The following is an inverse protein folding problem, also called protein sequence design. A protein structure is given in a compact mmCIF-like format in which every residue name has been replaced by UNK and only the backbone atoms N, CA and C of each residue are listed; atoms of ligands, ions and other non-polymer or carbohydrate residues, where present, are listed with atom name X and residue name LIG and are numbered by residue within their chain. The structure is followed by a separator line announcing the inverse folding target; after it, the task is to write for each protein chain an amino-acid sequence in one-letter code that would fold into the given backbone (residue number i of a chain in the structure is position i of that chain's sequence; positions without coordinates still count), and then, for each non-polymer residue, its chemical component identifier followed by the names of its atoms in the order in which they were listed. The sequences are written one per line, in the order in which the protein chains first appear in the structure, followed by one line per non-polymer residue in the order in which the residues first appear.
data_IF_163451163253
#
_entry.id   IF_163451163253
#
_cell.length_a   1.000
_cell.length_b   1.000
_cell.length_c   1.000
_cell.angle_alpha   90.00
_cell.angle_beta   90.00
_cell.angle_gamma   90.00
#
_symmetry.space_group_name_H-M   'P 1'
#
loop_
_entity.id
_entity.type
_entity.pdbx_description
1 polymer ?
#
# COMPACT_ATOMS: atom_id res chain seq x y z
N UNK A 1 -2.91 24.39 27.48
CA UNK A 1 -1.99 23.56 27.01
C UNK A 1 -2.47 21.74 27.61
N UNK A 2 -3.69 21.53 26.76
CA UNK A 2 -3.90 19.91 26.99
C UNK A 2 -2.74 18.79 26.56
N UNK A 3 -2.67 18.20 26.89
CA UNK A 3 -1.21 16.68 27.24
C UNK A 3 -2.01 16.37 25.50
N UNK A 4 -1.42 16.62 24.62
CA UNK A 4 -0.91 15.52 23.11
C UNK A 4 -0.72 14.34 23.71
N UNK A 5 -1.33 13.40 24.25
CA UNK A 5 -0.56 11.82 24.27
C UNK A 5 0.12 11.85 22.94
N UNK A 6 1.37 11.36 23.25
CA UNK A 6 2.49 11.03 22.08
C UNK A 6 2.31 10.05 21.81
N UNK A 7 1.63 9.67 20.78
CA UNK A 7 1.80 7.94 19.53
C UNK A 7 3.17 7.53 19.55
N UNK A 8 3.37 6.61 19.97
CA UNK A 8 4.53 6.30 20.17
C UNK A 8 5.84 6.67 19.25
N UNK A 9 6.27 7.59 19.23
CA UNK A 9 7.09 8.39 17.95
C UNK A 9 8.73 8.18 18.15
N UNK A 10 8.77 7.05 18.07
CA UNK A 10 10.60 6.50 17.92
C UNK A 10 10.48 5.03 17.47
N UNK A 11 9.88 4.24 17.69
CA UNK A 11 9.82 2.66 17.02
C UNK A 11 9.48 1.92 15.83
N UNK A 12 10.53 1.52 15.03
CA UNK A 12 10.41 0.98 13.77
C UNK A 12 9.25 -0.22 14.22
N UNK A 13 8.14 -0.58 13.17
CA UNK A 13 7.20 -1.52 13.44
C UNK A 13 7.73 -2.99 12.83
N UNK A 14 7.58 -3.51 14.04
CA UNK A 14 8.08 -4.94 13.47
C UNK A 14 7.09 -6.09 12.97
N UNK A 15 6.82 -6.29 12.46
CA UNK A 15 5.91 -7.16 11.15
C UNK A 15 6.44 -8.45 10.97
N UNK A 16 5.60 -9.65 11.42
CA UNK A 16 5.61 -11.38 10.97
C UNK A 16 4.96 -11.43 10.26
N UNK A 17 5.77 -12.04 9.11
CA UNK A 17 4.73 -12.59 7.81
C UNK A 17 5.07 -13.79 7.57
N UNK A 18 4.23 -14.66 7.61
CA UNK A 18 3.59 -15.94 7.43
C UNK A 18 3.06 -16.32 6.33
N UNK A 19 4.02 -16.73 5.55
CA UNK A 19 3.47 -16.71 3.91
C UNK A 19 4.60 -17.56 2.86
N UNK A 20 4.04 -18.31 1.94
CA UNK A 20 5.29 -18.65 1.10
C UNK A 20 6.46 -17.99 0.06
N UNK A 21 7.37 -18.37 -0.19
CA UNK A 21 8.46 -17.95 -1.14
C UNK A 21 8.37 -17.83 -2.59
N UNK A 22 7.89 -16.71 -2.75
CA UNK A 22 8.14 -16.57 -4.48
C UNK A 22 9.71 -16.70 -5.27
N UNK A 23 10.12 -16.73 -6.01
CA UNK A 23 10.99 -17.58 -6.72
C UNK A 23 11.39 -16.56 -7.54
N UNK A 24 10.42 -15.89 -8.03
CA UNK A 24 10.44 -14.82 -9.09
C UNK A 24 10.48 -13.06 -8.58
N UNK A 25 10.39 -13.36 -7.03
CA UNK A 25 10.46 -12.27 -6.24
C UNK A 25 9.22 -11.34 -5.99
N UNK A 26 7.72 -11.46 -7.01
CA UNK A 26 6.92 -10.77 -6.95
C UNK A 26 5.70 -10.98 -6.28
N UNK A 27 5.24 -11.28 -5.58
CA UNK A 27 4.44 -12.27 -4.76
C UNK A 27 5.23 -12.69 -3.68
N UNK A 28 4.28 -13.49 -2.63
CA UNK A 28 4.70 -14.26 -1.18
C UNK A 28 5.34 -13.02 -0.10
N UNK A 29 6.58 -14.30 0.55
CA UNK A 29 7.61 -13.60 1.19
C UNK A 29 8.21 -12.02 0.64
N UNK A 30 8.85 -11.91 -0.74
CA UNK A 30 9.67 -11.70 -1.11
C UNK A 30 8.78 -9.99 -1.74
N UNK A 31 7.31 -10.07 -1.45
CA UNK A 31 6.70 -9.13 -2.16
C UNK A 31 6.51 -8.30 -0.40
N UNK A 32 5.90 -9.36 0.19
CA UNK A 32 6.05 -8.75 1.89
C UNK A 32 7.20 -8.09 2.72
N UNK A 33 7.82 -8.51 2.28
CA UNK A 33 9.68 -7.81 2.63
C UNK A 33 9.65 -6.62 2.41
N UNK A 34 9.39 -6.27 0.85
CA UNK A 34 9.84 -5.26 0.00
C UNK A 34 8.71 -4.07 0.49
N UNK A 35 7.32 -4.72 0.69
CA UNK A 35 6.33 -3.52 1.06
C UNK A 35 6.90 -3.33 2.60
N UNK A 36 7.17 -4.23 3.44
CA UNK A 36 7.59 -3.38 5.25
C UNK A 36 8.50 -2.44 5.05
N UNK A 37 9.69 -3.33 4.32
CA UNK A 37 11.13 -2.49 4.30
C UNK A 37 10.92 -0.90 3.89
N UNK A 38 10.00 -1.11 2.79
CA UNK A 38 9.96 0.11 1.93
C UNK A 38 8.80 1.54 2.20
N UNK A 39 8.01 1.00 3.74
CA UNK A 39 7.55 1.50 4.05
C UNK A 39 7.98 2.40 6.16
N UNK A 40 9.05 1.55 6.05
CA UNK A 40 9.85 2.03 7.40
C UNK A 40 9.78 1.17 8.30
N UNK A 41 8.93 -0.57 8.24
CA UNK A 41 9.09 -1.60 9.17
C UNK A 41 10.21 -2.61 8.78
N UNK A 42 10.29 -3.10 9.92
CA UNK A 42 11.31 -4.45 10.22
C UNK A 42 10.01 -5.33 9.43
N UNK A 43 11.00 -6.03 8.46
CA UNK A 43 10.09 -7.86 8.19
C UNK A 43 10.88 -9.15 8.93
N UNK A 44 10.31 -9.73 9.03
CA UNK A 44 10.27 -10.53 10.17
C UNK A 44 9.38 -11.87 9.10
N UNK A 45 9.93 -12.95 9.18
CA UNK A 45 9.66 -14.51 8.18
C UNK A 45 9.15 -15.80 8.88
N UNK A 46 8.73 -16.74 8.31
CA UNK A 46 7.86 -17.39 8.57
C UNK A 46 7.75 -18.30 7.61
N UNK A 47 8.88 -19.30 6.42
CA UNK A 47 8.05 -19.28 5.40
C UNK A 47 7.46 -20.76 5.40
N UNK A 48 6.05 -21.21 4.88
CA UNK A 48 5.40 -21.84 4.77
C UNK A 48 5.34 -22.99 3.32
N UNK A 49 5.82 -23.00 2.49
CA UNK A 49 6.54 -22.96 1.21
C UNK A 49 7.20 -22.39 0.16
N UNK A 50 8.19 -23.22 -0.56
CA UNK A 50 9.15 -22.73 -1.71
C UNK A 50 7.79 -22.84 -3.00
N UNK A 51 7.76 -22.19 -3.37
CA UNK A 51 7.24 -22.30 -4.97
C UNK A 51 8.59 -22.17 -6.10
N UNK A 52 8.78 -23.04 -7.04
CA UNK A 52 9.08 -22.63 -7.96
C UNK A 52 7.86 -22.41 -9.26
N UNK A 53 8.63 -20.25 -9.11
CA UNK A 53 7.52 -19.70 -10.41
C UNK A 53 8.21 -18.60 -10.49
N UNK A 54 7.64 -18.28 -11.77
CA UNK A 54 8.41 -16.85 -12.72
C UNK A 54 7.12 -16.14 -13.03
N UNK A 55 7.01 -15.27 -13.76
CA UNK A 55 5.69 -14.69 -14.55
C UNK A 55 5.23 -15.43 -15.03
N UNK A 56 5.66 -16.48 -15.74
CA UNK A 56 5.08 -17.13 -16.45
C UNK A 56 4.19 -18.21 -15.98
N UNK A 57 3.97 -18.38 -14.21
CA UNK A 57 3.19 -19.45 -13.36
C UNK A 57 4.45 -20.17 -12.28
N UNK A 58 3.36 -21.39 -11.96
CA UNK A 58 4.27 -21.71 -11.25
C UNK A 58 4.32 -23.45 -11.53
N UNK A 59 5.34 -24.12 -11.63
CA UNK A 59 6.12 -25.45 -11.77
C UNK A 59 6.15 -26.46 -10.19
N UNK A 60 6.26 -26.04 -9.92
CA UNK A 60 6.56 -27.11 -8.57
C UNK A 60 6.01 -26.15 -6.93
N UNK A 61 5.58 -26.53 -6.07
CA UNK A 61 5.71 -26.20 -5.13
C UNK A 61 6.09 -27.11 -3.58
N UNK A 62 7.08 -26.91 -2.71
CA UNK A 62 7.54 -27.81 -2.12
C UNK A 62 7.12 -27.08 -0.37
N UNK A 63 6.21 -27.99 -0.06
CA UNK A 63 5.90 -27.51 1.81
C UNK A 63 6.57 -27.82 2.83
N UNK A 64 6.95 -26.30 3.65
CA UNK A 64 7.68 -26.48 4.88
C UNK A 64 7.10 -27.42 6.06
N UNK A 65 7.71 -28.11 6.61
CA UNK A 65 7.32 -28.86 7.52
C UNK A 65 6.50 -28.25 8.44
N UNK A 66 5.07 -28.69 9.00
CA UNK A 66 4.38 -27.35 9.60
C UNK A 66 5.19 -27.11 11.55
N UNK A 67 5.80 -28.33 11.64
CA UNK A 67 6.74 -28.15 12.90
C UNK A 67 7.38 -27.14 12.84
N UNK A 68 8.53 -26.86 11.71
CA UNK A 68 9.34 -25.99 11.30
C UNK A 68 8.87 -24.25 10.79
N UNK A 69 7.50 -24.52 10.72
CA UNK A 69 6.99 -23.44 10.41
C UNK A 69 6.59 -22.66 11.90
N UNK A 70 6.18 -23.55 12.84
CA UNK A 70 5.90 -23.08 14.39
C UNK A 70 6.71 -22.75 14.79
N UNK A 71 8.15 -23.52 14.40
CA UNK A 71 9.43 -22.81 15.26
C UNK A 71 10.37 -21.79 14.50
N UNK A 72 9.96 -21.17 13.43
CA UNK A 72 9.70 -20.28 12.90
C UNK A 72 9.64 -18.77 13.28
N UNK A 73 8.16 -19.09 13.64
CA UNK A 73 7.08 -18.36 14.23
C UNK A 73 7.82 -17.69 15.94
N UNK A 74 8.15 -18.95 16.38
CA UNK A 74 8.49 -18.63 18.04
C UNK A 74 10.10 -18.41 18.25
N UNK A 75 10.87 -18.77 17.26
CA UNK A 75 12.26 -18.30 17.17
C UNK A 75 12.17 -16.56 16.62
N UNK A 76 11.07 -16.03 15.50
CA UNK A 76 10.73 -14.63 16.24
C UNK A 76 10.23 -14.26 17.05
N UNK A 77 9.50 -14.56 17.58
CA UNK A 77 8.52 -14.30 18.62
C UNK A 77 9.27 -14.16 20.12
N UNK A 78 10.07 -14.67 20.15
CA UNK A 78 10.72 -15.07 21.57
C UNK A 78 11.64 -14.02 21.56
N UNK A 79 12.33 -13.40 21.04
CA UNK A 79 13.04 -12.61 20.40
C UNK A 79 13.07 -11.32 20.17
N UNK A 80 12.91 -11.31 18.74
CA UNK A 80 12.83 -10.11 17.77
C UNK A 80 11.10 -9.48 17.83
N UNK A 81 10.00 -10.31 18.75
CA UNK A 81 8.76 -9.85 18.84
C UNK A 81 7.62 -9.65 17.21
N UNK A 82 6.75 -9.34 17.63
CA UNK A 82 6.15 -8.65 16.48
C UNK A 82 5.05 -7.96 16.98
N UNK A 83 4.78 -6.76 15.98
CA UNK A 83 3.81 -5.62 16.06
C UNK A 83 2.42 -5.74 15.57
N UNK A 84 2.47 -6.65 14.43
CA UNK A 84 1.31 -7.00 13.86
C UNK A 84 2.01 -8.51 13.27
N UNK A 85 1.14 -9.60 12.38
CA UNK A 85 0.96 -10.37 11.83
C UNK A 85 0.32 -10.17 10.67
N UNK A 86 1.12 -10.67 9.39
CA UNK A 86 0.72 -10.85 7.85
C UNK A 86 0.89 -12.48 7.76
N UNK A 87 -0.62 -12.37 7.84
CA UNK A 87 -0.57 -14.04 6.91
C UNK A 87 -1.08 -13.76 5.48
N UNK A 88 -0.28 -15.09 5.31
CA UNK A 88 -0.62 -14.98 3.19
C UNK A 88 -0.72 -16.79 3.19
N UNK A 89 -0.04 -17.41 1.99
CA UNK A 89 -0.52 -18.28 1.62
C UNK A 89 0.02 -19.63 2.61
N UNK A 90 -1.28 -20.86 3.50
CA UNK A 90 -0.22 -22.00 3.91
C UNK A 90 -0.45 -23.34 3.18
N UNK A 91 -1.53 -23.56 2.61
CA UNK A 91 -0.84 -24.75 2.21
C UNK A 91 -2.37 -25.39 2.59
N UNK A 92 -1.96 -26.24 3.69
CA UNK A 92 -2.78 -27.09 3.83
C UNK A 92 -3.26 -27.06 4.90
N UNK A 93 -4.19 -27.99 6.16
CA UNK A 93 -4.71 -27.85 7.08
C UNK A 93 -3.70 -28.05 8.60
N UNK A 94 -2.56 -29.19 8.34
CA UNK A 94 -1.80 -29.34 8.66
C UNK A 94 -0.70 -27.81 9.50
N UNK A 95 -0.41 -27.13 8.68
CA UNK A 95 -0.08 -26.13 8.35
C UNK A 95 -0.85 -24.60 9.37
N UNK A 96 -1.99 -24.66 8.66
CA UNK A 96 -3.20 -23.76 9.82
C UNK A 96 -2.76 -24.21 10.62
N UNK A 97 -3.62 -25.44 11.28
CA UNK A 97 -3.31 -25.92 13.17
C UNK A 97 -2.19 -25.02 13.74
N UNK A 98 -0.97 -25.48 13.22
CA UNK A 98 0.37 -24.90 13.58
C UNK A 98 0.56 -23.72 13.82
N UNK A 99 0.18 -22.96 12.72
CA UNK A 99 0.10 -21.18 12.53
C UNK A 99 -0.50 -21.13 13.51
N UNK A 100 -2.03 -21.32 13.74
CA UNK A 100 -2.76 -21.02 15.07
C UNK A 100 -2.31 -21.38 16.09
N UNK A 101 -1.82 -22.33 16.88
CA UNK A 101 -1.27 -23.00 17.46
C UNK A 101 0.37 -22.06 18.31
N UNK A 102 0.92 -21.77 17.53
CA UNK A 102 1.93 -20.92 17.67
C UNK A 102 1.48 -19.44 17.56
N UNK A 103 0.75 -18.80 17.32
CA UNK A 103 0.21 -17.43 17.60
C UNK A 103 -0.74 -17.66 18.89
N UNK A 104 -1.39 -18.25 19.36
CA UNK A 104 -1.92 -18.45 20.78
C UNK A 104 -1.71 -17.40 21.61
N UNK A 105 -2.57 -16.57 22.05
CA UNK A 105 -2.37 -15.93 23.43
C UNK A 105 -1.37 -14.40 22.66
N UNK A 106 -1.13 -14.25 21.37
CA UNK A 106 -0.84 -13.19 21.19
C UNK A 106 -1.87 -12.21 20.53
N UNK A 107 -1.56 -11.33 21.12
CA UNK A 107 -2.83 -10.03 21.18
C UNK A 107 -2.34 -8.77 20.14
N UNK A 108 -1.23 -8.80 19.21
CA UNK A 108 -0.53 -8.43 18.23
C UNK A 108 -1.78 -8.54 16.79
N UNK A 109 -2.03 -7.31 15.96
CA UNK A 109 -3.48 -7.16 15.23
C UNK A 109 -2.53 -8.52 13.69
N UNK A 110 -3.54 -9.00 13.58
CA UNK A 110 -3.17 -10.02 12.22
C UNK A 110 -4.13 -9.62 10.98
N UNK A 111 -3.84 -9.52 10.03
CA UNK A 111 -4.09 -9.15 8.36
C UNK A 111 -3.64 -10.83 8.11
N UNK A 112 -5.09 -11.18 7.35
CA UNK A 112 -5.29 -12.45 7.05
C UNK A 112 -5.48 -12.22 5.51
N UNK A 113 -4.51 -12.14 4.27
CA UNK A 113 -4.77 -12.80 3.19
C UNK A 113 -4.90 -14.14 2.67
N UNK A 114 -6.35 -14.41 2.82
CA UNK A 114 -7.03 -15.45 2.59
C UNK A 114 -6.81 -16.63 0.46
N UNK A 115 -5.45 -16.43 0.56
CA UNK A 115 -4.93 -17.13 -0.58
C UNK A 115 -4.65 -18.18 -1.13
N UNK A 116 -6.00 -18.49 -1.81
CA UNK A 116 -6.76 -19.51 -2.30
C UNK A 116 -5.76 -19.94 -3.57
N UNK A 117 -5.78 -19.24 -4.56
CA UNK A 117 -5.16 -19.53 -5.95
C UNK A 117 -4.06 -18.98 -6.23
N UNK A 118 -2.99 -19.44 -7.01
CA UNK A 118 -1.87 -18.55 -7.86
C UNK A 118 -2.45 -18.07 -9.00
N UNK A 119 -1.61 -16.42 -9.28
CA UNK A 119 -2.28 -15.76 -10.33
C UNK A 119 -2.08 -16.86 -11.91
N UNK A 120 -1.86 -17.82 -11.79
CA UNK A 120 -1.87 -18.51 -13.17
C UNK A 120 -2.93 -19.78 -12.92
N UNK A 121 -3.86 -19.65 -11.93
CA UNK A 121 -5.42 -20.56 -12.17
C UNK A 121 -4.50 -21.98 -11.04
N UNK A 122 -3.71 -22.23 -10.81
CA UNK A 122 -3.11 -23.25 -9.71
C UNK A 122 -3.45 -22.83 -8.47
N UNK A 123 -4.23 -23.95 -7.87
CA UNK A 123 -5.00 -23.82 -6.66
C UNK A 123 -3.69 -23.93 -5.17
N UNK A 124 -4.05 -23.30 -4.28
CA UNK A 124 -2.85 -22.82 -3.16
C UNK A 124 -3.63 -23.82 -2.12
N UNK A 125 -4.72 -23.54 -1.46
CA UNK A 125 -5.23 -23.94 -0.23
C UNK A 125 -6.10 -24.66 -1.06
N UNK A 126 -5.79 -26.23 -0.34
CA UNK A 126 -6.79 -27.21 -0.29
C UNK A 126 -8.35 -26.65 -0.05
N UNK A 127 -9.36 -27.58 -0.80
CA UNK A 127 -10.94 -27.02 -0.38
C UNK A 127 -11.14 -27.54 1.11
N UNK A 128 -10.55 -28.34 1.85
CA UNK A 128 -10.90 -28.89 3.70
C UNK A 128 -10.07 -27.94 4.21
N UNK A 129 -9.04 -27.29 3.49
CA UNK A 129 -8.40 -25.80 4.16
C UNK A 129 -9.06 -25.22 4.29
N UNK A 130 -10.16 -24.64 4.34
CA UNK A 130 -11.22 -23.61 3.83
C UNK A 130 -11.54 -23.66 5.49
N UNK A 131 -11.95 -24.55 5.68
CA UNK A 131 -12.68 -24.85 7.17
C UNK A 131 -12.23 -24.76 8.01
N UNK A 132 -10.53 -25.48 8.05
CA UNK A 132 -9.49 -24.74 9.22
C UNK A 132 -9.01 -23.62 9.00
N UNK A 133 -9.16 -22.71 8.30
CA UNK A 133 -9.09 -21.48 7.83
C UNK A 133 -9.54 -20.56 8.70
N UNK A 134 -10.88 -20.42 8.64
CA UNK A 134 -12.60 -20.41 9.11
C UNK A 134 -12.45 -20.42 10.76
N UNK A 135 -11.99 -21.55 11.03
CA UNK A 135 -12.18 -22.34 12.32
C UNK A 135 -11.40 -21.70 13.44
N UNK A 136 -10.03 -21.84 12.65
CA UNK A 136 -8.90 -21.27 13.62
C UNK A 136 -8.04 -20.12 13.29
N UNK A 137 -8.51 -19.51 12.28
CA UNK A 137 -7.64 -18.23 11.73
C UNK A 137 -8.51 -17.17 12.31
N UNK A 138 -9.62 -17.09 10.94
CA UNK A 138 -10.52 -16.10 11.09
C UNK A 138 -11.07 -15.02 12.55
N UNK A 139 -11.76 -15.84 13.64
CA UNK A 139 -11.82 -15.45 14.65
C UNK A 139 -10.58 -14.40 15.51
N UNK A 140 -9.51 -14.69 15.38
CA UNK A 140 -7.79 -14.37 15.84
C UNK A 140 -7.73 -12.91 14.35
N UNK A 141 -8.55 -13.01 13.24
CA UNK A 141 -7.64 -11.64 12.42
C UNK A 141 -8.60 -10.54 12.65
N UNK A 142 -7.82 -9.73 12.71
CA UNK A 142 -8.04 -7.95 12.83
C UNK A 142 -9.03 -7.71 11.75
N UNK A 143 -8.53 -8.29 10.76
CA UNK A 143 -9.22 -7.98 9.11
C UNK A 143 -8.54 -8.86 8.23
N UNK A 144 -9.38 -9.26 7.55
CA UNK A 144 -9.29 -10.52 6.40
C UNK A 144 -9.45 -9.83 4.89
N UNK A 145 -8.86 -10.22 3.61
CA UNK A 145 -8.69 -8.71 2.63
C UNK A 145 -8.57 -10.36 1.73
N UNK A 146 -10.22 -10.87 1.35
CA UNK A 146 -10.65 -11.73 0.31
C UNK A 146 -10.85 -10.91 -0.83
N UNK A 147 -10.25 -11.16 -2.05
CA UNK A 147 -10.54 -10.82 -3.64
C UNK A 147 -11.84 -11.52 -3.61
N UNK A 148 -12.36 -10.91 -4.84
CA UNK A 148 -13.72 -11.59 -4.85
C UNK A 148 -14.11 -13.02 -5.18
N UNK A 149 -12.92 -13.93 -6.18
CA UNK A 149 -13.04 -15.39 -6.18
C UNK A 149 -13.21 -16.00 -4.62
N UNK A 150 -12.46 -15.63 -3.89
CA UNK A 150 -11.72 -16.03 -2.30
C UNK A 150 -13.13 -15.66 -1.74
N UNK A 151 -13.61 -14.49 -1.76
CA UNK A 151 -14.69 -14.00 -1.16
C UNK A 151 -15.86 -15.42 -0.81
N UNK A 152 -16.53 -15.65 -2.69
CA UNK A 152 -17.50 -16.29 -3.25
C UNK A 152 -16.89 -17.69 -2.37
N UNK A 153 -15.79 -18.05 -1.86
CA UNK A 153 -15.28 -19.48 -1.33
C UNK A 153 -15.43 -19.40 0.18
N UNK A 154 -15.43 -18.09 0.49
CA UNK A 154 -15.76 -17.88 1.92
C UNK A 154 -16.79 -18.14 2.39
N UNK A 155 -18.13 -18.19 1.66
CA UNK A 155 -19.44 -17.16 2.09
C UNK A 155 -19.94 -18.10 1.20
N UNK A 156 -19.70 -18.98 0.15
CA UNK A 156 -20.53 -19.92 -0.70
C UNK A 156 -21.41 -19.10 -1.82
N UNK A 157 -21.27 -17.57 -1.67
CA UNK A 157 -22.20 -16.64 -2.38
C UNK A 157 -21.93 -15.92 -3.55
N UNK A 158 -22.38 -16.45 -4.45
CA UNK A 158 -22.23 -15.87 -6.28
C UNK A 158 -22.22 -14.71 -5.99
N UNK A 159 -21.23 -13.77 -6.09
CA UNK A 159 -20.81 -12.21 -6.37
C UNK A 159 -20.96 -11.64 -7.98
N UNK A 160 -21.71 -11.29 -8.40
CA UNK A 160 -21.73 -10.54 -10.10
C UNK A 160 -21.38 -9.12 -10.04
N UNK A 161 -21.70 -8.33 -8.92
CA UNK A 161 -21.39 -7.13 -8.75
C UNK A 161 -20.71 -6.43 -7.69
N UNK A 162 -21.13 -4.98 -7.45
CA UNK A 162 -20.35 -4.68 -6.18
C UNK A 162 -20.89 -4.42 -4.76
N UNK A 163 -22.62 -4.63 -5.38
CA UNK A 163 -23.77 -4.49 -3.96
C UNK A 163 -23.56 -5.99 -3.25
N UNK A 164 -23.59 -7.44 -4.34
CA UNK A 164 -23.50 -8.46 -3.91
C UNK A 164 -22.08 -8.99 -3.21
N UNK A 165 -20.79 -8.30 -3.58
CA UNK A 165 -19.53 -7.96 -2.77
C UNK A 165 -19.68 -7.43 -1.40
N UNK A 166 -20.52 -6.18 -1.21
CA UNK A 166 -20.21 -5.91 -0.29
C UNK A 166 -21.56 -6.41 1.00
N UNK A 167 -22.64 -7.50 0.50
CA UNK A 167 -23.37 -8.05 1.45
C UNK A 167 -22.14 -9.34 1.82
N UNK A 168 -22.19 -9.92 0.71
CA UNK A 168 -21.03 -11.15 1.26
C UNK A 168 -19.77 -10.95 2.05
N UNK A 169 -19.34 -9.57 1.64
CA UNK A 169 -18.61 -8.82 3.02
C UNK A 169 -19.14 -8.73 4.13
N UNK A 170 -20.26 -8.12 4.37
CA UNK A 170 -20.97 -8.16 5.63
C UNK A 170 -21.48 -9.67 6.33
N UNK A 171 -22.02 -10.21 5.33
CA UNK A 171 -21.97 -12.01 6.14
C UNK A 171 -20.97 -12.71 6.72
N UNK A 172 -19.92 -12.12 6.13
CA UNK A 172 -17.96 -13.28 6.51
C UNK A 172 -17.62 -12.29 7.61
N UNK A 173 -18.54 -10.76 8.02
CA UNK A 173 -17.57 -10.34 8.99
C UNK A 173 -18.60 -10.98 10.24
N UNK A 174 -19.97 -11.01 9.73
CA UNK A 174 -20.76 -11.23 10.98
C UNK A 174 -21.35 -10.70 12.07
N UNK A 175 -21.33 -11.23 13.33
CA UNK A 175 -21.20 -10.11 14.59
C UNK A 175 -20.18 -10.31 15.24
N UNK A 176 -18.43 -10.78 14.47
CA UNK A 176 -17.69 -11.10 14.93
C UNK A 176 -16.73 -9.86 15.17
N UNK A 177 -15.57 -9.84 16.06
CA UNK A 177 -14.89 -9.31 16.08
C UNK A 177 -13.69 -9.07 14.63
N UNK A 178 -14.06 -9.81 13.67
CA UNK A 178 -13.21 -9.11 12.36
C UNK A 178 -13.45 -8.31 11.23
N UNK A 179 -12.70 -7.63 11.04
CA UNK A 179 -13.23 -6.86 9.42
C UNK A 179 -12.70 -7.19 8.81
N UNK A 180 -13.76 -7.06 7.23
CA UNK A 180 -13.31 -7.35 5.96
C UNK A 180 -13.25 -6.30 4.87
N UNK A 181 -11.68 -6.49 4.60
CA UNK A 181 -11.70 -5.87 3.24
C UNK A 181 -11.84 -6.23 2.01
N UNK A 182 -13.14 -6.66 1.47
CA UNK A 182 -13.16 -7.26 -0.04
C UNK A 182 -12.86 -6.21 -1.18
N UNK A 183 -12.08 -7.13 -2.00
CA UNK A 183 -11.32 -6.52 -2.91
C UNK A 183 -12.01 -6.76 -4.59
N UNK A 184 -12.25 -5.51 -4.94
CA UNK A 184 -13.61 -5.17 -5.91
C UNK A 184 -12.63 -5.69 -7.23
N UNK A 185 -11.45 -5.72 -7.60
CA UNK A 185 -10.18 -5.56 -8.53
C UNK A 185 -11.02 -6.78 -9.46
N UNK A 186 -11.31 -7.47 -9.58
CA UNK A 186 -11.94 -8.47 -10.34
C UNK A 186 -13.13 -8.23 -11.28
N UNK A 187 -13.84 -7.19 -10.51
CA UNK A 187 -14.84 -6.71 -11.08
C UNK A 187 -14.85 -6.04 -12.23
N UNK A 188 -15.69 -6.27 -13.18
CA UNK A 188 -15.48 -5.48 -14.41
C UNK A 188 -16.08 -3.84 -13.91
N UNK A 189 -15.71 -3.21 -15.13
CA UNK A 189 -15.44 -1.83 -15.14
C UNK A 189 -14.26 -0.83 -14.66
N UNK A 190 -14.62 0.19 -14.88
CA UNK A 190 -13.30 1.51 -15.22
C UNK A 190 -13.30 1.98 -13.77
N UNK A 191 -13.39 1.76 -12.95
CA UNK A 191 -13.20 2.16 -11.65
C UNK A 191 -13.29 0.85 -10.98
N UNK A 192 -12.52 0.50 -9.88
CA UNK A 192 -11.99 -0.25 -8.65
C UNK A 192 -12.79 0.03 -7.45
N UNK A 193 -13.61 -0.46 -6.94
CA UNK A 193 -13.93 -0.48 -5.67
C UNK A 193 -13.73 -1.56 -5.19
N UNK A 194 -13.14 -1.03 -3.22
CA UNK A 194 -12.64 -2.39 -2.57
C UNK A 194 -13.88 -1.33 -1.15
N UNK A 195 -14.51 -2.67 -0.20
CA UNK A 195 -15.14 -2.33 1.06
C UNK A 195 -14.45 -2.52 2.18
N UNK A 196 -14.15 -1.86 3.38
CA UNK A 196 -14.03 -2.30 4.64
C UNK A 196 -14.96 -2.39 5.30
N UNK A 197 -15.15 -3.36 5.74
CA UNK A 197 -16.39 -3.66 6.65
C UNK A 197 -15.72 -4.10 7.89
N UNK A 198 -16.25 -3.27 8.75
CA UNK A 198 -16.12 -3.35 10.30
C UNK A 198 -17.51 -3.14 11.18
N UNK A 199 -17.34 -3.73 12.70
CA UNK A 199 -18.65 -3.65 13.42
C UNK A 199 -19.14 -2.05 12.96
N UNK A 200 -18.55 -1.62 13.67
CA UNK A 200 -18.93 0.27 13.37
C UNK A 200 -19.68 0.79 12.11
N UNK A 201 -19.41 -0.06 10.94
CA UNK A 201 -19.84 0.72 9.92
C UNK A 201 -19.29 0.27 8.64
N UNK A 202 -19.60 0.72 7.21
CA UNK A 202 -18.61 0.41 6.29
C UNK A 202 -17.79 1.50 5.32
N UNK A 203 -17.18 1.26 4.81
CA UNK A 203 -16.21 2.26 3.87
C UNK A 203 -16.53 1.85 2.66
N UNK A 204 -16.42 2.73 2.04
CA UNK A 204 -15.80 2.32 0.09
C UNK A 204 -14.11 2.72 -0.27
N UNK A 205 -13.60 3.02 -0.57
CA UNK A 205 -12.34 3.12 -1.04
C UNK A 205 -12.28 2.71 -2.69
N UNK A 206 -11.96 4.03 -3.32
CA UNK A 206 -12.69 4.01 -4.90
C UNK A 206 -11.28 4.74 -5.99
N UNK A 207 -11.09 4.06 -6.96
CA UNK A 207 -9.98 4.09 -7.72
C UNK A 207 -10.22 4.04 -9.21
N UNK A 208 -9.61 4.66 -10.51
CA UNK A 208 -9.39 4.54 -11.73
C UNK A 208 -9.14 3.34 -12.07
N UNK A 209 -9.26 2.25 -12.73
CA UNK A 209 -8.53 0.67 -12.74
C UNK A 209 -6.97 1.25 -13.91
N UNK A 210 -5.89 0.81 -13.29
CA UNK A 210 -4.35 0.53 -13.69
C UNK A 210 -4.65 -0.74 -15.00
N UNK A 211 -4.69 -0.24 -16.25
CA UNK A 211 -4.34 -1.05 -17.22
C UNK A 211 -2.97 -1.49 -17.17
N UNK A 212 -2.44 -2.44 -16.64
CA UNK A 212 -1.61 -3.22 -16.75
C UNK A 212 -1.13 -5.23 -15.99
N UNK A 213 -0.31 -5.88 -17.01
CA UNK A 213 -0.35 -7.13 -16.60
C UNK A 213 0.90 -7.08 -15.92
N UNK A 214 1.26 -6.05 -15.34
CA UNK A 214 2.01 -5.94 -14.00
C UNK A 214 1.48 -5.99 -12.59
N UNK A 215 0.56 -6.83 -12.42
CA UNK A 215 -0.56 -7.28 -10.94
C UNK A 215 0.29 -8.28 -10.02
N UNK A 216 1.70 -9.23 -10.58
CA UNK A 216 2.08 -9.82 -9.59
C UNK A 216 2.06 -9.41 -7.88
N UNK A 217 1.37 -9.86 -7.07
CA UNK A 217 1.61 -10.15 -5.64
C UNK A 217 1.02 -8.82 -5.18
N UNK A 218 -0.12 -8.22 -6.25
CA UNK A 218 -0.86 -7.09 -5.24
C UNK A 218 -1.68 -7.43 -4.19
N UNK A 219 -2.52 -8.13 -4.11
CA UNK A 219 -3.16 -8.78 -2.70
C UNK A 219 -2.01 -8.73 -1.32
N UNK A 220 -1.02 -9.70 -1.62
CA UNK A 220 0.40 -9.95 -0.54
C UNK A 220 0.73 -8.53 -0.32
N UNK A 221 0.69 -7.38 -1.22
CA UNK A 221 1.34 -6.36 -1.02
C UNK A 221 0.43 -5.24 -0.50
N UNK A 222 -1.03 -5.41 -0.61
CA UNK A 222 -1.80 -4.42 0.25
C UNK A 222 -2.24 -4.98 1.18
N UNK A 223 -2.34 -6.52 1.93
CA UNK A 223 -2.27 -6.89 3.05
C UNK A 223 -0.85 -6.59 4.37
N UNK A 224 0.06 -6.96 3.81
CA UNK A 224 1.63 -6.69 4.30
C UNK A 224 1.67 -4.61 4.69
N UNK A 225 1.01 -4.05 3.54
CA UNK A 225 1.19 -2.96 3.86
C UNK A 225 0.21 -2.12 4.89
N UNK A 226 -0.96 -3.09 4.94
CA UNK A 226 -2.16 -2.56 6.09
C UNK A 226 -1.27 -3.23 7.16
N UNK A 227 -0.58 -4.81 7.30
CA UNK A 227 -0.10 -4.65 8.48
C UNK A 227 0.75 -4.20 9.33
N UNK A 228 1.93 -3.33 8.17
CA UNK A 228 2.80 -2.38 8.86
C UNK A 228 2.09 -1.27 9.19
N UNK A 229 1.28 -0.43 8.36
CA UNK A 229 0.31 0.78 9.09
C UNK A 229 -0.48 0.30 10.91
N UNK A 230 -1.12 -1.35 10.65
CA UNK A 230 -1.47 -1.10 12.20
C UNK A 230 -0.68 -1.98 13.37
N UNK A 231 0.82 -2.32 12.63
CA UNK A 231 2.49 -2.05 13.50
C UNK A 231 2.67 -0.56 14.40
N UNK A 232 2.78 0.39 12.95
CA UNK A 232 2.76 1.57 13.32
C UNK A 232 1.83 2.43 14.29
N UNK A 233 0.39 1.72 14.71
CA UNK A 233 -0.50 2.46 15.40
C UNK A 233 -1.75 3.20 14.54
N UNK A 234 -1.60 2.92 13.40
CA UNK A 234 -2.34 3.32 12.40
C UNK A 234 -4.17 2.82 13.02
N UNK A 235 -4.65 3.54 12.56
CA UNK A 235 -6.42 3.20 12.39
C UNK A 235 -6.36 2.44 11.53
N UNK A 236 -7.27 1.49 11.43
CA UNK A 236 -7.63 0.36 10.38
C UNK A 236 -7.80 0.98 8.77
N UNK A 237 -9.08 1.99 8.81
CA UNK A 237 -9.28 2.55 7.65
C UNK A 237 -7.77 3.52 7.54
N UNK A 238 -7.37 4.42 7.92
CA UNK A 238 -5.72 4.77 7.64
C UNK A 238 -4.68 4.06 7.09
N UNK A 239 -4.87 3.11 7.39
CA UNK A 239 -3.70 1.83 7.14
C UNK A 239 -4.18 1.25 5.64
N UNK A 240 -5.50 1.04 5.82
CA UNK A 240 -6.10 0.44 4.32
C UNK A 240 -5.63 1.99 3.66
N UNK A 241 -6.04 2.99 3.45
CA UNK A 241 -5.60 3.89 2.43
C UNK A 241 -4.08 3.92 2.03
N UNK A 242 -3.61 4.10 3.50
CA UNK A 242 -2.38 3.83 2.97
C UNK A 242 -1.51 3.04 1.81
N UNK A 243 -2.26 1.88 2.29
CA UNK A 243 -1.85 0.53 1.78
C UNK A 243 -2.37 0.74 -0.09
N UNK A 244 -3.44 1.09 0.07
CA UNK A 244 -3.97 0.99 -1.70
C UNK A 244 -3.23 2.25 -2.35
N UNK A 245 -2.65 3.44 -1.53
CA UNK A 245 -1.68 4.31 -1.79
C UNK A 245 0.10 3.35 -2.64
N UNK A 246 0.06 2.64 -1.92
CA UNK A 246 0.87 2.10 -1.55
C UNK A 246 1.87 1.10 -3.13
N UNK A 247 0.08 0.18 -3.46
CA UNK A 247 -0.80 -0.33 -4.36
C UNK A 247 -0.48 0.24 -5.59
N UNK A 248 -1.23 1.45 -5.82
CA UNK A 248 -1.00 2.08 -6.95
C UNK A 248 -0.14 2.98 -7.01
N UNK A 249 0.72 3.08 -6.54
CA UNK A 249 1.83 3.71 -6.83
C UNK A 249 2.97 2.79 -7.32
N UNK A 250 3.41 1.54 -6.77
CA UNK A 250 3.85 0.49 -7.45
C UNK A 250 3.18 -0.19 -8.42
N UNK A 251 2.31 -0.11 -9.23
CA UNK A 251 1.90 -0.78 -10.36
C UNK A 251 1.88 0.08 -11.43
N UNK A 252 1.90 1.41 -10.93
CA UNK A 252 2.24 2.13 -12.17
C UNK A 252 3.88 2.84 -12.35
N UNK A 253 4.96 2.55 -11.29
CA UNK A 253 6.30 2.41 -11.37
C UNK A 253 6.51 0.93 -11.46
N UNK A 254 5.74 0.22 -12.34
CA UNK A 254 5.93 -1.24 -12.56
C UNK A 254 7.25 -1.75 -13.76
N UNK A 255 8.65 -2.39 -13.39
CA UNK A 255 9.44 -2.50 -14.21
C UNK A 255 9.82 -3.26 -15.62
N UNK A 256 8.74 -3.21 -15.68
CA UNK A 256 8.63 -3.86 -17.06
C UNK A 256 8.94 -5.89 -16.93
N UNK A 257 9.37 -6.29 -15.67
CA UNK A 257 10.24 -7.35 -15.49
C UNK A 257 9.17 -8.77 -15.95
N UNK A 258 9.69 -9.50 -16.55
CA UNK A 258 9.11 -11.01 -17.69
C UNK A 258 8.40 -11.10 -18.43
N UNK A 259 7.66 -12.38 -18.70
CA UNK A 259 6.90 -12.46 -20.11
C UNK A 259 5.52 -12.60 -19.89
N UNK A 260 5.03 -12.71 -18.83
CA UNK A 260 3.58 -13.50 -18.26
C UNK A 260 3.34 -12.25 -17.20
N UNK A 261 2.85 -12.55 -16.08
CA UNK A 261 2.69 -11.72 -15.23
C UNK A 261 3.30 -11.24 -13.93
N UNK A 262 3.69 -9.66 -14.64
CA UNK A 262 5.00 -9.45 -13.71
C UNK A 262 5.05 -8.61 -12.62
N UNK A 263 6.13 -8.42 -12.00
CA UNK A 263 5.99 -8.12 -10.80
C UNK A 263 5.52 -6.06 -10.53
N UNK A 264 5.00 -5.57 -9.41
CA UNK A 264 5.11 -4.34 -9.65
C UNK A 264 6.57 -3.48 -8.99
N UNK A 265 6.20 -2.35 -9.04
CA UNK A 265 7.64 -1.44 -9.10
C UNK A 265 8.11 -0.81 -7.42
N UNK A 266 8.13 -1.90 -6.68
CA UNK A 266 7.98 -1.63 -5.20
C UNK A 266 9.32 -0.86 -4.47
N UNK A 267 10.70 -1.23 -5.82
CA UNK A 267 11.89 0.01 -5.48
C UNK A 267 11.72 1.69 -5.60
N UNK A 268 10.85 1.54 -6.30
CA UNK A 268 10.29 3.07 -6.44
C UNK A 268 9.20 3.89 -6.17
N UNK A 269 8.54 3.31 -5.51
CA UNK A 269 7.05 3.64 -3.95
C UNK A 269 8.03 4.58 -3.46
N UNK A 270 7.90 5.87 -3.38
CA UNK A 270 8.54 6.70 -2.24
C UNK A 270 7.33 7.35 -1.53
N UNK A 271 6.59 7.25 -0.42
CA UNK A 271 5.61 7.38 0.11
C UNK A 271 6.12 8.24 1.38
N UNK A 272 7.80 7.57 1.65
CA UNK A 272 8.16 7.93 2.31
C UNK A 272 9.23 9.48 2.54
N UNK A 273 8.13 10.48 1.85
CA UNK A 273 8.43 12.04 2.25
C UNK A 273 7.54 12.10 3.48
N UNK A 274 8.06 11.32 4.20
CA UNK A 274 7.51 11.57 5.72
C UNK A 274 6.53 10.85 6.30
N UNK A 275 6.93 9.36 5.96
CA UNK A 275 5.75 8.14 6.55
C UNK A 275 6.14 7.85 7.94
N UNK A 276 6.71 8.36 8.94
CA UNK A 276 6.44 7.93 10.38
C UNK A 276 5.80 9.53 11.14
N UNK A 277 4.85 8.57 12.16
CA UNK A 277 3.93 9.27 13.44
C UNK A 277 3.50 10.25 13.28
N UNK A 278 2.06 10.46 13.04
CA UNK A 278 1.33 11.51 14.05
C UNK A 278 2.04 13.15 13.45
N UNK A 279 2.54 13.02 12.93
CA UNK A 279 3.22 14.15 12.58
C UNK A 279 2.80 15.70 12.28
N UNK A 280 2.49 16.36 12.88
CA UNK A 280 2.43 17.77 12.47
C UNK A 280 3.31 18.63 11.30
N UNK A 281 3.86 18.37 10.63
CA UNK A 281 5.21 18.55 10.29
C UNK A 281 4.51 18.65 8.58
N UNK A 282 4.99 19.77 7.98
CA UNK A 282 5.22 19.56 6.55
C UNK A 282 5.87 18.92 6.02
N UNK A 283 5.92 18.43 4.40
CA UNK A 283 6.65 17.58 4.17
C UNK A 283 7.19 18.21 2.83
N UNK A 284 8.34 18.27 2.78
CA UNK A 284 8.92 19.26 1.32
C UNK A 284 8.72 18.66 0.55
N UNK A 285 7.77 18.75 -0.36
CA UNK A 285 7.47 18.22 -1.38
C UNK A 285 8.63 18.48 -2.92
N UNK A 286 8.58 19.72 -3.26
CA UNK A 286 9.18 20.13 -4.71
C UNK A 286 9.52 21.29 -4.02
N UNK A 287 10.60 22.52 -5.37
CA UNK A 287 11.05 23.24 -5.25
C UNK A 287 10.48 23.93 -6.36
N UNK A 288 10.11 24.94 -6.66
CA UNK A 288 9.54 25.14 -8.11
C UNK A 288 10.29 26.45 -8.55
N UNK A 289 11.32 26.34 -9.12
CA UNK A 289 11.80 27.87 -9.61
C UNK A 289 11.15 28.36 -10.94
N UNK A 290 11.42 29.71 -10.97
CA UNK A 290 10.58 30.54 -12.06
C UNK A 290 11.80 30.17 -13.08
N UNK A 291 11.45 30.02 -14.77
CA UNK A 291 11.55 30.48 -15.63
C UNK A 291 11.56 31.28 -16.52
N UNK A 292 12.02 32.43 -17.20
CA UNK A 292 12.40 32.97 -18.59
C UNK A 292 12.02 32.40 -19.24
N UNK A 293 13.20 31.33 -19.62
CA UNK A 293 13.14 30.86 -20.95
C UNK A 293 12.71 28.86 -20.26
N UNK A 294 11.38 28.62 -21.29
CA UNK A 294 11.33 27.35 -20.74
C UNK A 294 12.57 26.44 -21.30
N UNK A 295 12.82 26.49 -22.92
CA UNK A 295 13.30 25.40 -23.67
C UNK A 295 14.85 25.25 -23.09
N UNK A 296 15.46 26.75 -22.75
CA UNK A 296 16.70 26.73 -22.15
C UNK A 296 16.87 26.44 -20.28
N UNK A 297 15.55 26.16 -19.51
CA UNK A 297 15.43 25.38 -18.58
C UNK A 297 15.62 24.07 -19.03
N UNK A 298 14.85 23.48 -19.51
CA UNK A 298 14.60 21.92 -19.94
C UNK A 298 15.33 21.66 -20.21
N UNK A 299 16.47 21.77 -21.04
CA UNK A 299 17.98 21.65 -21.73
C UNK A 299 18.97 21.81 -20.66
N UNK A 300 19.24 23.11 -19.60
CA UNK A 300 19.89 22.90 -18.49
C UNK A 300 19.93 21.92 -17.45
N UNK A 301 18.07 21.45 -17.42
CA UNK A 301 18.19 20.80 -15.78
C UNK A 301 18.44 19.11 -16.56
N UNK A 302 18.43 18.97 -18.15
CA UNK A 302 18.40 17.79 -18.26
C UNK A 302 19.74 17.29 -17.96
N UNK A 303 20.92 18.51 -18.81
CA UNK A 303 22.20 18.68 -18.93
C UNK A 303 23.04 18.20 -17.56
N UNK A 304 21.96 18.73 -16.57
CA UNK A 304 22.68 18.10 -14.90
C UNK A 304 22.25 16.82 -14.36
N UNK A 305 21.94 16.32 -15.33
CA UNK A 305 21.43 14.49 -14.70
C UNK A 305 19.99 14.75 -14.52
N UNK A 306 19.62 15.55 -14.39
CA UNK A 306 17.77 14.95 -13.69
C UNK A 306 17.28 14.66 -14.86
N UNK A 307 16.28 13.58 -14.64
CA UNK A 307 15.14 12.84 -15.78
C UNK A 307 14.07 14.22 -15.20
N UNK A 308 13.38 14.25 -16.89
CA UNK A 308 12.11 14.74 -16.92
C UNK A 308 10.94 14.01 -16.72
N UNK A 309 10.19 14.69 -15.80
CA UNK A 309 8.89 13.38 -15.28
C UNK A 309 7.64 13.91 -15.88
N UNK A 310 7.78 15.50 -16.15
CA UNK A 310 6.33 16.02 -16.90
C UNK A 310 6.93 17.16 -17.42
N UNK A 311 6.62 17.14 -18.98
CA UNK A 311 6.50 17.89 -20.05
C UNK A 311 5.00 18.38 -20.11
N UNK A 312 4.96 20.18 -19.56
CA UNK A 312 3.71 20.77 -20.21
C UNK A 312 4.03 22.01 -20.69
N UNK A 313 5.06 22.20 -22.72
CA UNK A 313 5.51 23.33 -22.97
C UNK A 313 4.04 24.30 -22.95
N UNK A 314 4.23 25.59 -23.00
CA UNK A 314 6.02 26.55 -22.60
C UNK A 314 6.30 26.56 -21.08
N UNK A 315 4.86 26.36 -20.35
CA UNK A 315 4.29 26.37 -19.09
C UNK A 315 5.17 25.73 -18.11
N UNK A 316 5.35 24.50 -18.03
CA UNK A 316 5.84 23.91 -16.79
C UNK A 316 6.41 22.83 -17.10
N UNK A 317 7.86 22.15 -16.29
CA UNK A 317 8.23 21.05 -16.37
C UNK A 317 8.64 20.71 -15.10
N UNK A 318 8.48 19.14 -14.65
CA UNK A 318 9.22 18.44 -13.69
C UNK A 318 10.24 17.66 -13.72
N UNK A 319 11.55 18.09 -13.18
CA UNK A 319 12.32 16.84 -12.83
C UNK A 319 12.50 15.94 -11.78
N UNK A 320 13.17 15.18 -11.94
CA UNK A 320 13.50 13.81 -11.18
C UNK A 320 15.01 14.10 -10.75
N UNK A 321 15.30 14.33 -9.32
CA UNK A 321 17.09 13.50 -9.40
C UNK A 321 17.08 12.31 -9.03
N UNK A 322 18.77 11.52 -8.78
CA UNK A 322 19.15 10.28 -8.28
C UNK A 322 18.15 9.90 -7.31
N UNK A 323 17.01 9.30 -6.55
CA UNK A 323 16.77 8.82 -5.72
C UNK A 323 15.05 9.46 -5.46
N UNK A 324 14.72 10.25 -6.43
CA UNK A 324 12.94 10.49 -6.31
C UNK A 324 12.77 11.77 -5.96
N UNK A 325 13.88 12.86 -5.44
CA UNK A 325 13.38 14.30 -5.28
C UNK A 325 12.73 14.83 -6.56
N UNK A 326 12.19 15.95 -6.04
CA UNK A 326 11.63 16.54 -7.62
C UNK A 326 11.93 17.87 -7.28
N UNK A 327 12.15 18.53 -8.45
CA UNK A 327 12.29 19.87 -8.83
C UNK A 327 11.27 20.05 -10.00
N UNK A 328 10.74 21.30 -10.03
CA UNK A 328 9.58 21.75 -11.30
C UNK A 328 10.72 23.35 -12.03
N UNK A 329 10.19 23.48 -12.75
CA UNK A 329 10.39 24.70 -13.34
C UNK A 329 8.90 25.51 -13.91
N UNK A 330 8.91 26.62 -13.69
CA UNK A 330 6.85 27.42 -14.48
C UNK A 330 7.79 28.52 -14.71
N UNK A 331 6.90 28.91 -15.85
CA UNK A 331 7.09 30.05 -16.34
C UNK A 331 6.69 31.33 -15.86
N UNK A 332 7.26 32.30 -15.92
CA UNK A 332 7.16 33.53 -14.73
C UNK A 332 7.83 34.47 -15.20
N UNK A 333 7.45 35.87 -14.97
CA UNK A 333 8.03 37.19 -15.11
C UNK A 333 8.77 37.62 -14.38
N UNK A 334 8.56 37.26 -13.06
CA UNK A 334 10.12 37.70 -12.00
C UNK A 334 10.69 36.42 -11.75
N UNK A 335 11.87 36.19 -11.25
CA UNK A 335 12.44 35.10 -10.64
C UNK A 335 12.08 34.90 -9.12
N UNK A 336 12.20 33.39 -9.08
CA UNK A 336 11.76 32.88 -7.87
C UNK A 336 11.46 31.94 -7.24
N UNK A 337 11.62 31.52 -6.46
CA UNK A 337 11.32 30.00 -6.23
C UNK A 337 9.89 29.82 -4.64
N UNK A 338 9.30 29.13 -5.41
CA UNK A 338 7.93 28.47 -4.76
C UNK A 338 8.34 27.15 -3.64
N UNK A 339 8.37 27.09 -2.84
CA UNK A 339 8.33 25.41 -2.08
C UNK A 339 7.57 25.21 -1.29
N UNK A 340 6.85 23.72 -1.99
CA UNK A 340 5.64 22.95 -1.54
C UNK A 340 5.69 22.17 -0.18
N UNK A 341 4.97 22.19 0.41
CA UNK A 341 4.79 21.35 1.19
C UNK A 341 3.37 20.31 1.60
N UNK A 342 3.58 19.29 1.23
CA UNK A 342 2.76 18.31 1.32
C UNK A 342 2.01 18.29 2.56
N UNK A 343 0.59 17.95 2.92
CA UNK A 343 0.25 18.17 4.20
C UNK A 343 -1.08 16.88 3.76
N UNK A 344 -1.43 16.00 4.66
CA UNK A 344 -2.56 14.83 4.72
C UNK A 344 -3.98 16.00 5.67
N UNK A 345 -3.50 16.90 6.65
CA UNK A 345 -4.07 17.43 7.45
C UNK A 345 -4.35 18.99 6.99
N UNK A 346 -4.40 19.38 5.59
CA UNK A 346 -4.38 20.59 4.74
C UNK A 346 -5.38 21.62 4.98
N UNK A 347 -6.60 20.92 5.86
CA UNK A 347 -7.26 22.39 6.42
C UNK A 347 -7.48 22.26 7.59
N UNK A 348 -6.95 21.10 8.53
CA UNK A 348 -6.67 21.51 9.57
C UNK A 348 -5.55 22.36 10.02
N UNK A 349 -3.96 22.86 8.94
CA UNK A 349 -3.09 23.52 8.85
C UNK A 349 -3.46 24.74 8.21
N UNK A 350 -4.28 25.15 7.53
CA UNK A 350 -4.52 25.85 6.84
C UNK A 350 -5.55 27.06 7.74
N UNK A 351 -6.21 26.22 8.14
CA UNK A 351 -7.38 26.76 9.30
C UNK A 351 -6.02 27.51 11.01
N UNK A 352 -5.54 26.85 11.18
CA UNK A 352 -4.28 26.99 12.25
C UNK A 352 -3.67 28.03 11.93
N UNK A 353 -3.33 28.20 10.37
CA UNK A 353 -2.45 29.40 9.72
C UNK A 353 -3.23 30.92 9.45
N UNK A 354 -4.44 30.81 9.91
CA UNK A 354 -5.74 32.04 9.00
C UNK A 354 -5.05 32.05 7.90
N UNK A 355 -5.39 30.96 6.60
CA UNK A 355 -5.24 30.82 5.13
C UNK A 355 -6.46 29.79 4.82
N UNK A 356 -7.02 30.20 3.59
CA UNK A 356 -7.84 29.86 2.83
C UNK A 356 -7.33 28.54 2.17
N UNK A 357 -8.08 27.57 2.19
CA UNK A 357 -7.73 26.52 0.64
C UNK A 357 -8.31 26.79 0.03
N UNK A 358 -7.69 26.66 -1.92
CA UNK A 358 -8.20 26.46 -3.13
C UNK A 358 -7.99 25.16 -3.69
N UNK A 359 -9.13 24.99 -4.50
CA UNK A 359 -9.21 23.56 -5.33
C UNK A 359 -8.17 23.97 -6.86
N UNK A 360 -7.79 23.53 -7.07
CA UNK A 360 -7.28 23.87 -7.98
C UNK A 360 -7.25 23.05 -9.34
N UNK A 361 -7.51 23.79 -10.83
CA UNK A 361 -8.20 23.34 -11.72
C UNK A 361 -7.08 21.79 -12.25
N UNK A 362 -5.89 21.75 -11.88
CA UNK A 362 -4.92 20.44 -11.95
C UNK A 362 -5.00 19.34 -11.15
N UNK A 363 -6.42 19.00 -10.39
CA UNK A 363 -6.57 18.27 -9.45
C UNK A 363 -6.26 17.77 -7.96
N UNK A 364 -5.49 18.91 -7.35
CA UNK A 364 -4.92 19.08 -6.25
C UNK A 364 -5.72 19.86 -5.45
N UNK A 365 -5.78 20.01 -3.80
CA UNK A 365 -5.85 21.68 -3.10
C UNK A 365 -4.90 22.25 -2.52
N UNK A 366 -4.67 23.33 -2.43
CA UNK A 366 -3.44 24.02 -1.54
C UNK A 366 -3.80 25.02 -1.17
N UNK A 367 -3.34 25.60 -0.04
CA UNK A 367 -3.05 26.74 0.62
C UNK A 367 -1.70 27.73 0.71
N UNK A 368 -1.74 29.16 -0.09
CA UNK A 368 -0.59 29.84 -0.26
C UNK A 368 0.16 30.55 0.73
N UNK A 369 1.05 30.48 1.44
CA UNK A 369 1.54 31.50 2.29
C UNK A 369 2.77 32.14 2.19
N UNK A 370 3.16 33.29 3.04
CA UNK A 370 4.58 33.67 2.75
C UNK A 370 5.30 33.58 4.10
N UNK A 371 6.75 33.04 3.78
CA UNK A 371 7.48 33.28 5.64
C UNK A 371 7.35 34.50 5.52
N UNK A 372 8.04 34.39 7.09
CA UNK A 372 9.04 35.91 7.68
C UNK A 372 9.48 36.78 6.46
N UNK A 373 10.37 36.61 5.46
CA UNK A 373 11.26 36.92 4.66
C UNK A 373 10.57 36.71 3.45
N UNK A 374 9.38 36.58 3.21
CA UNK A 374 9.06 37.05 1.82
C UNK A 374 8.90 35.90 0.96
N UNK A 375 9.16 34.85 0.98
CA UNK A 375 9.15 33.72 0.52
C UNK A 375 7.71 33.05 0.17
N UNK A 376 7.88 32.52 -0.63
CA UNK A 376 6.52 32.35 -1.15
C UNK A 376 6.30 30.52 -0.91
N UNK A 377 5.23 29.99 -0.20
CA UNK A 377 4.91 28.60 0.45
C UNK A 377 3.87 28.13 -0.31
N UNK A 378 3.58 27.00 -0.47
CA UNK A 378 2.26 26.15 -0.82
C UNK A 378 1.99 24.94 0.09
N UNK A 379 1.42 25.10 1.20
CA UNK A 379 0.94 23.70 1.67
C UNK A 379 -0.28 22.94 0.35
N UNK A 380 0.01 21.94 0.23
CA UNK A 380 -1.25 21.18 -0.60
C UNK A 380 -1.04 19.45 -0.29
N UNK A 381 -2.88 19.27 -0.83
CA UNK A 381 -2.87 17.49 -0.64
C UNK A 381 -2.56 17.02 -2.15
N UNK A 382 -2.15 16.40 -2.44
CA UNK A 382 -1.94 15.91 -4.23
C UNK A 382 -2.62 14.84 -4.37
N UNK A 383 -2.62 14.02 -3.36
CA UNK A 383 -3.02 12.54 -3.43
C UNK A 383 -2.51 11.74 -4.64
N UNK A 384 -2.59 11.02 -5.08
CA UNK A 384 -2.43 10.21 -6.11
C UNK A 384 -1.39 11.21 -7.59
N UNK A 385 -2.53 12.80 -7.96
CA UNK A 385 -2.33 13.30 -8.72
C UNK A 385 -0.97 14.12 -8.47
N UNK A 386 -0.54 13.69 -7.77
CA UNK A 386 1.15 14.34 -7.01
C UNK A 386 2.04 13.54 -7.65
N UNK A 387 1.79 12.21 -8.60
CA UNK A 387 2.91 11.32 -9.18
C UNK A 387 1.97 11.02 -10.15
N UNK A 388 0.96 11.06 -10.13
CA UNK A 388 -0.06 10.35 -11.27
C UNK A 388 -0.67 10.94 -12.12
N UNK A 389 -0.46 12.66 -12.58
CA UNK A 389 -1.89 13.02 -13.28
C UNK A 389 -1.73 12.39 -14.64
N UNK A 390 -3.40 12.67 -14.84
CA UNK A 390 -3.97 12.45 -16.04
C UNK A 390 -3.00 13.08 -16.99
N UNK A 391 -2.31 13.82 -17.13
CA UNK A 391 -1.14 14.61 -18.36
C UNK A 391 0.22 13.71 -18.36
N UNK A 392 0.34 13.24 -17.38
CA UNK A 392 1.48 12.24 -17.09
C UNK A 392 0.95 10.50 -17.69
N UNK A 393 0.00 10.32 -17.55
CA UNK A 393 -0.17 8.91 -17.93
C UNK A 393 -0.68 8.84 -19.52
N UNK A 394 -0.94 9.52 -20.17
CA UNK A 394 -1.92 10.13 -21.42
C UNK A 394 0.00 10.39 -22.25
N UNK A 395 0.81 10.66 -21.76
CA UNK A 395 1.82 11.08 -22.52
C UNK A 395 2.88 9.94 -22.10
#
# INVERSE_FOLDING_TARGET
MQSLTHANSGRVPRVLIIAGSDSGGGAGIQADIKTVTMLGGYAATAITAITVQNTLGVSAVHAVLPEIVSAQIRAVLDDIGADAIKIGMLGDVATIEAVADALQGLTAPIVLDPVMVAKGGSALLAEEAVGALLARLLPRATVITPNVPELTVLTGTEIADEADMLLAAQELAGDGPVSVLAKGGHLEGDVVADWLVTRDGQQRFEGARIETRHTHGTGCTLASAIACGLAAGLPLADAVERARRYVITALHEAPGLGQGHGPMGHQAVRLDVGLEQGGTSGRLNQITIAASDYQASVDFYRALGLRQIVDAPPRYARFEAEGGATLSIHRADEPGATIYFEAADLDARAAALGVPVVAQSWGWREAELTDPAGNRLILFDGGTNRRFPDWRLKS
#
